data_IF_416938858469
#
_entry.id   IF_416938858469
#
_cell.length_a   1.000
_cell.length_b   1.000
_cell.length_c   1.000
_cell.angle_alpha   90.00
_cell.angle_beta   90.00
_cell.angle_gamma   90.00
#
_symmetry.space_group_name_H-M   'P 1'
#
loop_
_entity.id
_entity.type
_entity.pdbx_description
1 polymer ?
#
# COMPACT_ATOMS: atom_id res chain seq x y z
N UNK A 1 -26.15 -21.63 5.34
CA UNK A 1 -25.01 -21.42 5.92
C UNK A 1 -24.15 -20.78 4.53
N UNK A 2 -23.60 -19.14 5.21
CA UNK A 2 -23.05 -18.62 4.48
C UNK A 2 -21.51 -19.04 4.67
N UNK A 3 -21.44 -19.83 3.05
CA UNK A 3 -19.74 -20.40 3.24
C UNK A 3 -18.68 -18.98 2.59
N UNK A 4 -18.51 -18.63 4.53
CA UNK A 4 -17.47 -17.44 4.31
C UNK A 4 -16.63 -17.56 3.34
N UNK A 5 -16.39 -16.68 2.52
CA UNK A 5 -15.53 -16.04 1.87
C UNK A 5 -14.10 -16.28 2.09
N UNK A 6 -13.83 -17.32 2.24
CA UNK A 6 -12.72 -17.38 2.88
C UNK A 6 -11.39 -16.56 1.85
N UNK A 7 -11.04 -15.51 2.27
CA UNK A 7 -10.36 -14.46 1.82
C UNK A 7 -9.10 -15.17 1.65
N UNK A 8 -8.30 -15.82 0.47
CA UNK A 8 -7.35 -16.83 0.30
C UNK A 8 -5.85 -15.46 0.80
N UNK A 9 -5.59 -16.48 1.46
CA UNK A 9 -3.98 -16.15 2.18
C UNK A 9 -3.48 -15.46 1.18
N UNK A 10 -3.00 -14.28 1.25
CA UNK A 10 -2.43 -13.59 0.04
C UNK A 10 -0.88 -14.51 0.23
N UNK A 11 -0.22 -14.55 -1.21
CA UNK A 11 1.09 -15.25 -1.45
C UNK A 11 1.93 -14.47 -0.67
N UNK A 12 3.24 -14.76 0.35
CA UNK A 12 4.21 -14.29 0.47
C UNK A 12 5.25 -14.03 -0.48
N UNK A 13 5.42 -12.61 -0.91
CA UNK A 13 6.49 -12.53 -1.92
C UNK A 13 8.25 -13.09 -1.70
N UNK A 14 9.30 -13.42 -2.21
CA UNK A 14 10.40 -14.14 -2.12
C UNK A 14 11.64 -13.69 -2.78
N UNK A 15 11.22 -12.89 -3.71
CA UNK A 15 11.64 -12.54 -4.56
C UNK A 15 11.45 -13.30 -6.43
N UNK A 16 10.57 -14.44 -6.35
CA UNK A 16 9.95 -15.03 -7.12
C UNK A 16 8.62 -14.94 -7.40
N UNK A 17 8.52 -15.52 -9.26
CA UNK A 17 7.10 -15.48 -9.53
C UNK A 17 6.37 -14.30 -9.22
N UNK A 18 7.05 -12.99 -9.67
CA UNK A 18 6.98 -11.59 -9.55
C UNK A 18 5.37 -11.21 -10.08
N UNK A 19 5.46 -11.80 -11.64
CA UNK A 19 4.18 -11.23 -11.80
C UNK A 19 2.88 -11.99 -11.38
N UNK A 20 3.05 -13.30 -10.95
CA UNK A 20 1.69 -14.05 -10.45
C UNK A 20 1.58 -13.32 -9.02
N UNK A 21 2.57 -13.25 -8.31
CA UNK A 21 2.27 -12.08 -6.86
C UNK A 21 1.43 -10.62 -7.46
N UNK A 22 2.13 -10.14 -8.18
CA UNK A 22 2.17 -8.87 -8.87
C UNK A 22 0.06 -8.78 -8.35
N UNK A 23 -0.14 -9.54 -9.53
CA UNK A 23 -1.31 -9.77 -10.13
C UNK A 23 -2.33 -10.34 -8.54
N UNK A 24 -2.02 -11.17 -8.02
CA UNK A 24 -2.26 -11.74 -6.85
C UNK A 24 -2.68 -9.95 -5.71
N UNK A 25 -1.59 -9.66 -5.66
CA UNK A 25 -1.60 -7.84 -4.87
C UNK A 25 -2.65 -7.02 -5.29
N UNK A 26 -2.64 -7.12 -6.62
CA UNK A 26 -3.59 -5.88 -7.11
C UNK A 26 -5.04 -6.25 -7.33
N UNK A 27 -5.08 -7.47 -7.41
CA UNK A 27 -6.39 -8.07 -7.08
C UNK A 27 -6.67 -7.90 -5.72
N UNK A 28 -5.96 -8.14 -5.00
CA UNK A 28 -6.22 -8.11 -3.56
C UNK A 28 -6.16 -6.16 -3.14
N UNK A 29 -5.50 -5.75 -3.24
CA UNK A 29 -5.99 -4.31 -2.96
C UNK A 29 -7.56 -3.78 -3.54
N UNK A 30 -7.61 -3.76 -5.00
CA UNK A 30 -8.92 -3.53 -5.72
C UNK A 30 -10.37 -4.33 -4.81
N UNK A 31 -9.85 -5.20 -4.18
CA UNK A 31 -10.96 -6.13 -3.38
C UNK A 31 -11.37 -5.37 -2.23
N UNK A 32 -10.13 -4.51 -1.24
CA UNK A 32 -10.53 -4.23 -0.23
C UNK A 32 -11.07 -2.58 -0.60
N UNK A 33 -10.86 -2.03 -1.12
CA UNK A 33 -11.09 -0.25 -1.84
C UNK A 33 -11.00 0.14 -3.13
N UNK A 34 -11.45 0.03 -3.98
CA UNK A 34 -11.20 1.55 -5.42
C UNK A 34 -9.88 1.71 -5.25
N UNK A 35 -10.11 2.86 -4.41
CA UNK A 35 -8.72 3.62 -4.23
C UNK A 35 -6.99 3.11 -3.39
N UNK A 36 -7.28 1.84 -3.52
CA UNK A 36 -5.98 1.29 -2.65
C UNK A 36 -4.98 1.01 -3.79
N UNK A 37 -5.09 0.45 -4.80
CA UNK A 37 -4.52 0.65 -5.99
C UNK A 37 -4.06 1.51 -6.67
N UNK A 38 -4.82 2.68 -7.05
CA UNK A 38 -4.40 4.33 -7.28
C UNK A 38 -3.67 4.49 -6.43
N UNK A 39 -3.82 4.00 -4.97
CA UNK A 39 -2.56 4.83 -4.15
C UNK A 39 -1.20 3.88 -4.53
N UNK A 40 -0.87 3.14 -4.88
CA UNK A 40 0.04 2.18 -5.08
C UNK A 40 0.83 2.96 -6.20
N UNK A 41 -0.34 2.82 -7.40
CA UNK A 41 -0.01 3.56 -8.18
C UNK A 41 0.62 4.81 -8.80
N UNK A 42 -0.01 5.58 -8.49
CA UNK A 42 -0.59 7.20 -8.81
C UNK A 42 0.18 8.22 -7.70
N UNK A 43 -0.42 8.06 -6.50
CA UNK A 43 -0.74 9.10 -5.60
C UNK A 43 0.52 9.24 -4.61
N UNK A 44 0.96 10.40 -4.27
CA UNK A 44 1.32 10.81 -3.36
C UNK A 44 0.72 10.97 -1.85
N UNK A 45 1.05 10.49 -0.75
CA UNK A 45 0.22 10.49 0.43
C UNK A 45 0.76 11.70 1.42
N UNK A 46 1.87 12.32 1.57
CA UNK A 46 2.48 13.29 2.18
C UNK A 46 2.26 14.57 1.46
N UNK A 47 1.11 15.85 1.64
CA UNK A 47 0.83 16.98 1.43
C UNK A 47 2.09 18.08 1.39
N UNK A 48 2.21 18.75 0.66
CA UNK A 48 3.56 19.76 0.58
C UNK A 48 2.60 20.90 0.45
N UNK A 49 3.62 22.21 0.89
CA UNK A 49 3.32 23.69 0.62
C UNK A 49 3.55 23.95 -0.55
N UNK A 50 3.51 25.07 -0.97
CA UNK A 50 3.76 25.80 -2.50
C UNK A 50 5.05 26.48 -2.27
N UNK A 51 6.18 25.90 -1.41
CA UNK A 51 7.96 25.95 -0.67
C UNK A 51 8.49 24.56 -1.14
N UNK A 52 7.52 23.68 -0.70
CA UNK A 52 7.69 21.79 -1.10
C UNK A 52 8.19 21.21 0.07
N UNK A 53 7.87 21.79 0.86
CA UNK A 53 7.63 21.54 3.17
C UNK A 53 6.55 20.63 2.98
N UNK A 54 6.88 19.68 3.91
CA UNK A 54 5.46 18.53 4.06
C UNK A 54 4.84 19.74 4.94
N UNK A 55 3.71 19.66 4.84
CA UNK A 55 2.38 19.82 5.91
C UNK A 55 2.16 19.51 7.11
N UNK A 56 2.55 19.82 8.43
CA UNK A 56 2.11 19.64 9.40
C UNK A 56 0.58 18.76 9.45
N UNK A 57 0.86 17.83 10.07
CA UNK A 57 -0.54 16.90 10.09
C UNK A 57 -1.59 17.59 10.46
N UNK A 58 -1.16 17.70 11.87
CA UNK A 58 -2.12 18.92 12.56
C UNK A 58 -3.02 19.94 11.64
N UNK A 59 -2.53 20.72 10.22
CA UNK A 59 -2.95 21.07 9.39
C UNK A 59 -3.94 20.33 8.50
N UNK A 60 -3.90 19.59 8.39
CA UNK A 60 -4.32 18.49 7.13
C UNK A 60 -5.78 18.48 7.08
N UNK A 61 -6.11 18.59 6.17
CA UNK A 61 -7.56 18.52 5.35
C UNK A 61 -8.21 17.07 5.50
N UNK A 62 -9.52 16.87 5.85
CA UNK A 62 -9.80 15.73 5.77
C UNK A 62 -9.66 14.90 4.54
N UNK A 63 -9.51 15.14 3.38
CA UNK A 63 -9.14 14.36 2.28
C UNK A 63 -7.99 14.48 2.03
N UNK A 64 -6.51 14.96 2.86
CA UNK A 64 -5.10 14.67 2.65
C UNK A 64 -4.72 13.37 3.63
N UNK A 65 -6.08 13.47 4.82
CA UNK A 65 -5.88 12.48 6.08
C UNK A 65 -6.41 11.50 5.48
N UNK A 66 -7.28 11.46 4.21
CA UNK A 66 -7.65 9.78 3.72
C UNK A 66 -7.05 9.24 2.87
N UNK A 67 -6.27 10.11 2.11
CA UNK A 67 -5.29 9.98 1.25
C UNK A 67 -4.22 9.31 1.92
N UNK A 68 -3.82 9.41 3.13
CA UNK A 68 -2.70 9.08 4.45
C UNK A 68 -3.34 7.83 4.77
N UNK A 69 -4.41 7.51 5.11
CA UNK A 69 -5.01 6.24 5.44
C UNK A 69 -5.12 5.41 4.67
N UNK A 70 -5.27 5.72 3.54
CA UNK A 70 -5.41 4.96 1.99
C UNK A 70 -4.13 3.91 1.76
N UNK A 71 -2.82 5.12 1.71
CA UNK A 71 -1.60 4.86 1.93
C UNK A 71 -1.15 3.83 2.96
N UNK A 72 -1.64 4.36 4.14
CA UNK A 72 -1.33 3.59 5.82
C UNK A 72 -1.78 2.09 5.71
N UNK A 73 -3.20 1.59 5.15
CA UNK A 73 -3.85 0.50 4.81
C UNK A 73 -2.78 -0.69 3.58
N UNK A 74 -2.69 0.32 2.35
CA UNK A 74 -1.94 -0.67 1.14
C UNK A 74 -0.50 -0.18 1.79
N UNK A 75 0.55 -0.05 2.59
CA UNK A 75 1.72 -0.64 2.61
C UNK A 75 1.46 -1.52 4.15
N UNK A 76 0.28 -1.99 4.95
CA UNK A 76 -0.12 -2.56 5.63
C UNK A 76 -0.07 -3.64 5.25
N UNK A 77 -0.74 -4.07 3.83
CA UNK A 77 -1.19 -5.20 3.17
C UNK A 77 0.43 -5.54 2.38
N UNK A 78 0.96 -4.36 2.12
CA UNK A 78 2.27 -5.21 1.16
C UNK A 78 2.95 -5.45 2.08
N UNK A 79 3.33 -4.56 3.48
CA UNK A 79 4.04 -5.30 4.66
C UNK A 79 3.92 -6.81 4.97
N UNK A 80 2.68 -7.27 5.29
CA UNK A 80 2.41 -8.45 5.56
C UNK A 80 2.21 -9.68 4.32
N UNK A 81 2.42 -9.01 2.76
CA UNK A 81 2.46 -9.76 1.66
C UNK A 81 4.06 -10.53 1.60
N UNK A 82 4.86 -9.57 2.30
CA UNK A 82 6.33 -9.19 2.28
C UNK A 82 7.21 -10.70 2.87
N UNK A 83 8.37 -11.48 2.35
CA UNK A 83 9.38 -12.13 3.35
C UNK A 83 10.07 -11.92 4.03
N UNK A 84 10.90 -11.97 5.17
CA UNK A 84 12.06 -10.90 6.10
C UNK A 84 12.92 -10.13 5.11
N UNK A 85 12.92 -11.35 4.68
CA UNK A 85 14.20 -10.47 3.41
C UNK A 85 14.26 -9.48 2.60
N UNK A 86 12.66 -9.58 2.15
CA UNK A 86 12.27 -8.38 1.34
C UNK A 86 11.36 -7.45 1.84
N UNK A 87 11.00 -7.62 3.12
CA UNK A 87 10.64 -6.44 4.11
C UNK A 87 11.67 -5.75 4.15
N UNK A 88 12.98 -6.56 4.92
CA UNK A 88 14.19 -5.36 5.11
C UNK A 88 14.49 -4.19 4.43
N UNK A 89 14.08 -4.92 2.69
CA UNK A 89 14.50 -3.65 1.82
C UNK A 89 13.63 -2.35 1.51
N UNK A 90 11.97 -2.66 2.13
CA UNK A 90 11.24 -2.03 1.87
C UNK A 90 10.66 -1.05 3.21
N UNK A 91 10.81 -1.47 4.37
CA UNK A 91 10.07 -1.03 5.56
C UNK A 91 10.19 0.05 6.16
N UNK A 92 11.17 0.25 5.65
CA UNK A 92 11.68 1.75 6.39
C UNK A 92 10.80 3.00 5.18
N UNK A 93 10.24 2.38 4.11
CA UNK A 93 9.17 3.24 3.23
C UNK A 93 8.40 4.01 3.52
N UNK A 94 7.83 5.47 3.72
CA UNK A 94 6.80 5.93 3.95
C UNK A 94 6.04 5.92 3.10
N UNK A 95 5.58 5.49 1.76
CA UNK A 95 4.87 5.08 0.65
C UNK A 95 4.89 3.85 0.19
N UNK A 96 3.34 3.58 -0.25
CA UNK A 96 3.42 2.11 -1.00
C UNK A 96 3.99 2.23 -2.39
N UNK A 97 3.68 3.31 -2.88
CA UNK A 97 4.45 3.24 -4.28
C UNK A 97 6.06 2.95 -3.79
N UNK A 98 6.89 3.83 -3.51
CA UNK A 98 8.15 2.99 -3.28
C UNK A 98 8.44 1.84 -2.62
N UNK A 99 7.61 1.45 -1.89
CA UNK A 99 7.66 -0.19 -1.81
C UNK A 99 7.23 -1.36 -2.42
N UNK A 100 6.23 -0.72 -3.59
CA UNK A 100 6.17 -1.24 -4.70
C UNK A 100 7.04 -1.50 -6.24
N UNK A 101 7.88 -0.34 -5.81
CA UNK A 101 8.63 0.05 -7.20
C UNK A 101 10.11 -0.29 -6.89
N UNK A 102 10.38 -1.17 -5.66
CA UNK A 102 11.88 -1.44 -5.27
C UNK A 102 12.26 -3.16 -6.27
#
# INVERSE_FOLDING_TARGET
MEEGFSTKKLPIFRGVKYDYWKEQMITHFESIHIDLWDMVEHRNHIPYDDKLNEVPRSQWREEQKLTFLFNSKARNVMLCALSKEEYTNVHSFRSVKQMWTV
#
